data_IF_475207593094
#
_entry.id   IF_475207593094
#
_cell.length_a   1.000
_cell.length_b   1.000
_cell.length_c   1.000
_cell.angle_alpha   90.00
_cell.angle_beta   90.00
_cell.angle_gamma   90.00
#
_symmetry.space_group_name_H-M   'P 1'
#
loop_
_entity.id
_entity.type
_entity.pdbx_description
1 polymer ?
#
# COMPACT_ATOMS: atom_id res chain seq x y z
N UNK A 1 9.51 -3.65 26.60
CA UNK A 1 9.23 -2.16 26.12
C UNK A 1 9.06 -1.12 27.54
N UNK A 2 10.32 -0.29 27.42
CA UNK A 2 10.11 1.02 28.78
C UNK A 2 10.00 1.89 28.53
N UNK A 3 9.09 2.47 28.92
CA UNK A 3 8.73 3.60 28.45
C UNK A 3 9.33 4.89 29.57
N UNK A 4 9.58 6.23 29.41
CA UNK A 4 10.52 6.34 30.10
C UNK A 4 9.71 8.32 30.00
N UNK A 5 9.87 8.91 31.07
CA UNK A 5 9.68 10.24 30.59
C UNK A 5 10.89 10.89 30.78
N UNK A 6 11.37 11.73 29.58
CA UNK A 6 12.38 12.27 29.29
C UNK A 6 12.12 13.92 28.51
N UNK A 7 12.94 14.71 29.71
CA UNK A 7 12.96 15.87 28.59
C UNK A 7 13.68 16.16 27.98
N UNK A 8 13.35 16.91 26.44
CA UNK A 8 14.05 17.03 25.47
C UNK A 8 13.78 18.60 24.92
N UNK A 9 14.78 19.69 25.01
CA UNK A 9 14.89 20.55 24.97
C UNK A 9 14.35 22.13 25.95
N UNK A 10 15.47 22.73 26.77
CA UNK A 10 15.43 23.89 27.54
C UNK A 10 14.33 24.03 28.96
N UNK A 11 14.24 24.76 29.22
CA UNK A 11 13.23 25.15 30.49
C UNK A 11 11.80 25.02 29.64
N UNK A 12 11.84 25.20 28.55
CA UNK A 12 10.29 24.67 28.18
C UNK A 12 9.76 23.44 27.54
N UNK A 13 11.00 23.02 27.65
CA UNK A 13 10.35 21.28 27.21
C UNK A 13 9.13 20.83 27.10
N UNK A 14 8.66 20.68 26.32
CA UNK A 14 7.48 19.86 26.02
C UNK A 14 7.70 18.18 27.05
N UNK A 15 6.35 17.99 27.99
CA UNK A 15 6.86 16.97 28.52
C UNK A 15 5.88 16.02 27.48
N UNK A 16 6.52 14.45 26.97
CA UNK A 16 5.84 13.99 26.14
C UNK A 16 5.49 12.51 26.38
N UNK A 17 4.49 11.85 26.27
CA UNK A 17 4.71 10.52 25.99
C UNK A 17 5.55 9.51 25.00
N UNK A 18 6.43 8.43 25.46
CA UNK A 18 7.26 7.80 24.15
C UNK A 18 6.90 6.60 23.91
N UNK A 19 7.44 5.94 22.99
CA UNK A 19 7.68 4.12 23.54
C UNK A 19 8.41 3.98 22.25
N UNK A 20 9.18 2.72 22.50
CA UNK A 20 10.00 2.22 21.16
C UNK A 20 9.72 1.31 20.95
N UNK A 21 10.30 0.83 19.26
CA UNK A 21 10.15 -0.85 19.19
C UNK A 21 11.70 -1.34 18.41
N UNK A 22 12.25 -2.11 19.10
CA UNK A 22 13.22 -2.63 18.44
C UNK A 22 13.02 -4.32 18.23
N UNK A 23 13.08 -4.66 16.97
CA UNK A 23 12.68 -6.10 16.40
C UNK A 23 14.41 -6.43 15.92
N UNK A 24 14.91 -7.65 16.92
CA UNK A 24 16.34 -8.45 16.52
C UNK A 24 16.04 -9.61 15.53
N UNK A 25 16.83 -9.97 15.16
CA UNK A 25 16.83 -10.99 14.66
C UNK A 25 17.12 -12.13 15.79
N UNK A 26 16.63 -13.09 15.69
CA UNK A 26 16.49 -14.23 17.15
C UNK A 26 17.98 -15.22 16.98
N UNK A 27 18.68 -15.18 15.99
CA UNK A 27 19.66 -16.01 16.09
C UNK A 27 20.76 -15.46 16.40
N UNK A 28 20.96 -14.17 15.44
CA UNK A 28 22.12 -13.51 15.56
C UNK A 28 22.10 -12.04 16.71
N UNK A 29 20.99 -11.93 17.25
CA UNK A 29 20.50 -10.42 17.85
C UNK A 29 21.08 -9.67 17.14
N UNK A 30 21.19 -9.14 16.02
CA UNK A 30 21.42 -7.90 15.29
C UNK A 30 19.73 -7.45 15.47
N UNK A 31 20.08 -5.82 15.37
CA UNK A 31 18.80 -5.45 15.39
C UNK A 31 18.15 -4.98 13.97
N UNK A 32 17.53 -5.61 13.59
CA UNK A 32 16.84 -5.45 12.06
C UNK A 32 15.82 -4.01 12.16
N UNK A 33 15.42 -3.74 13.22
CA UNK A 33 14.37 -2.55 13.39
C UNK A 33 14.70 -1.69 14.35
N UNK A 34 14.53 0.17 14.46
CA UNK A 34 14.14 0.20 15.81
C UNK A 34 13.62 1.67 15.51
N UNK A 35 12.56 2.00 16.14
CA UNK A 35 11.88 3.08 16.19
C UNK A 35 11.42 4.18 17.34
N UNK A 36 11.34 5.06 17.66
CA UNK A 36 10.63 5.49 18.63
C UNK A 36 9.48 6.48 18.47
N UNK A 37 8.38 6.50 19.21
CA UNK A 37 7.26 7.32 18.53
C UNK A 37 6.74 8.16 19.68
N UNK A 38 6.68 9.60 19.58
CA UNK A 38 5.82 10.32 20.55
C UNK A 38 4.28 10.10 20.31
N UNK A 39 3.67 10.09 21.53
CA UNK A 39 2.01 9.78 21.43
C UNK A 39 1.82 11.36 22.96
N UNK A 40 0.55 11.80 22.47
CA UNK A 40 -0.05 12.07 23.46
C UNK A 40 -1.40 11.21 24.41
N UNK A 41 -1.25 10.01 24.04
CA UNK A 41 -2.27 8.70 25.16
C UNK A 41 -0.84 8.54 25.82
N UNK A 42 -1.86 7.66 26.83
CA UNK A 42 -1.35 7.92 27.99
C UNK A 42 -0.90 6.40 27.97
N UNK A 43 0.42 6.06 28.22
CA UNK A 43 1.11 4.72 28.46
C UNK A 43 0.87 3.76 29.56
N UNK A 44 0.48 2.68 29.39
CA UNK A 44 0.57 1.33 30.03
C UNK A 44 1.00 0.19 29.59
N UNK A 45 0.87 -0.83 30.30
CA UNK A 45 0.99 -2.38 29.73
C UNK A 45 0.12 -2.62 28.71
N UNK A 46 -1.12 -2.11 29.02
CA UNK A 46 -1.88 -2.53 27.89
C UNK A 46 -2.11 -1.51 26.80
N UNK A 47 -1.60 -0.38 26.87
CA UNK A 47 -2.03 0.17 25.63
C UNK A 47 -0.83 0.66 24.70
N UNK A 48 0.46 -0.02 25.42
CA UNK A 48 1.88 0.68 24.72
C UNK A 48 1.92 -0.31 23.46
N UNK A 49 1.55 -1.39 23.62
CA UNK A 49 1.06 -2.42 22.20
C UNK A 49 0.44 -2.15 21.37
N UNK A 50 -0.74 -1.55 21.62
CA UNK A 50 -1.48 -1.12 20.33
C UNK A 50 -0.60 0.56 19.89
N UNK A 51 -0.24 1.45 20.70
CA UNK A 51 -0.05 1.96 20.07
C UNK A 51 1.13 2.36 19.34
N UNK A 52 2.48 1.25 19.82
CA UNK A 52 2.92 0.93 19.05
C UNK A 52 3.18 0.41 17.69
N UNK A 53 2.45 -0.58 17.45
CA UNK A 53 1.29 -1.37 16.35
C UNK A 53 0.78 0.05 15.57
N UNK A 54 0.36 1.14 15.93
CA UNK A 54 -0.19 2.10 14.98
C UNK A 54 0.64 2.98 14.84
N UNK A 55 1.73 3.10 15.70
CA UNK A 55 3.35 3.96 15.27
C UNK A 55 3.73 3.66 13.81
N UNK A 56 4.00 1.92 14.05
CA UNK A 56 4.43 0.75 12.80
C UNK A 56 3.72 1.23 11.87
N UNK A 57 2.79 1.19 12.06
CA UNK A 57 1.49 1.60 10.92
C UNK A 57 1.40 2.25 10.02
N UNK A 58 1.70 3.27 10.64
CA UNK A 58 1.69 4.84 10.10
C UNK A 58 2.94 5.05 9.73
N UNK A 59 4.02 4.31 10.13
CA UNK A 59 5.28 4.89 9.43
C UNK A 59 5.81 4.47 8.36
N UNK A 60 4.92 2.56 8.19
CA UNK A 60 4.77 1.82 6.82
C UNK A 60 4.46 2.78 5.89
N UNK A 61 3.04 3.29 6.65
CA UNK A 61 2.76 4.10 5.25
C UNK A 61 2.74 5.12 4.40
N UNK A 62 4.07 5.86 5.67
CA UNK A 62 4.97 7.09 5.17
C UNK A 62 6.21 6.54 4.16
N UNK A 63 6.58 6.03 4.71
CA UNK A 63 8.23 5.43 4.71
C UNK A 63 7.49 4.40 2.84
N UNK A 64 6.91 3.42 3.04
CA UNK A 64 6.22 2.56 1.47
C UNK A 64 5.66 3.28 1.03
N UNK A 65 4.16 3.62 1.27
CA UNK A 65 3.28 3.96 0.84
C UNK A 65 3.74 5.44 0.08
N UNK A 66 3.81 6.47 0.71
CA UNK A 66 4.16 7.85 0.26
C UNK A 66 5.83 7.73 -0.57
N UNK A 67 6.33 6.98 0.01
CA UNK A 67 7.59 7.09 -1.05
C UNK A 67 7.64 6.50 -2.50
N UNK A 68 6.82 5.32 -2.63
CA UNK A 68 5.81 4.69 -3.84
C UNK A 68 5.72 6.04 -5.02
N UNK A 69 4.70 7.05 -4.08
CA UNK A 69 4.08 7.80 -4.88
C UNK A 69 5.17 9.18 -5.11
N UNK A 70 5.86 9.18 -4.49
CA UNK A 70 7.20 10.14 -4.52
C UNK A 70 7.93 9.36 -6.13
N UNK A 71 8.56 8.43 -5.62
CA UNK A 71 9.39 8.06 -6.55
C UNK A 71 8.70 6.78 -7.50
N UNK A 72 8.35 6.45 -7.72
CA UNK A 72 7.91 4.94 -8.41
C UNK A 72 6.95 5.10 -10.03
N UNK A 73 7.23 6.48 -10.12
CA UNK A 73 6.25 6.64 -11.28
C UNK A 73 5.20 7.36 -11.42
N UNK A 74 4.49 7.63 -10.13
CA UNK A 74 3.78 8.49 -9.93
C UNK A 74 3.94 9.84 -9.40
N UNK A 75 4.92 10.00 -9.19
CA UNK A 75 5.80 11.44 -9.39
C UNK A 75 5.06 12.94 -8.80
N UNK A 76 4.04 12.61 -7.40
CA UNK A 76 3.22 12.92 -6.67
C UNK A 76 3.76 14.59 -6.57
N UNK A 77 4.99 14.66 -6.27
CA UNK A 77 5.73 15.68 -5.97
C UNK A 77 6.14 16.68 -6.87
N UNK A 78 6.18 16.33 -8.44
CA UNK A 78 5.93 17.36 -9.62
C UNK A 78 4.97 17.33 -10.31
N UNK A 79 4.77 18.87 -10.80
CA UNK A 79 3.95 19.76 -11.17
C UNK A 79 3.68 19.15 -12.53
N UNK A 80 2.90 18.64 -13.17
CA UNK A 80 2.14 18.03 -14.63
C UNK A 80 1.50 18.90 -15.31
N UNK A 81 1.58 20.19 -14.73
CA UNK A 81 0.45 21.26 -15.45
C UNK A 81 1.39 22.59 -15.30
N UNK A 82 1.08 23.26 -16.12
CA UNK A 82 1.93 24.93 -16.48
C UNK A 82 1.37 25.73 -15.66
N UNK A 83 1.25 25.63 -14.51
CA UNK A 83 0.11 26.35 -13.42
C UNK A 83 0.83 26.10 -11.96
N UNK A 84 1.29 27.25 -10.92
CA UNK A 84 1.67 26.89 -9.57
C UNK A 84 0.41 27.03 -8.69
N UNK A 85 -0.29 26.19 -8.47
CA UNK A 85 -1.74 26.18 -8.05
C UNK A 85 -2.33 24.84 -8.65
N UNK A 86 -2.30 23.43 -7.73
CA UNK A 86 -2.76 22.28 -7.77
C UNK A 86 -3.00 21.30 -8.98
N UNK A 87 -1.81 21.18 -9.42
CA UNK A 87 -1.37 20.70 -10.63
C UNK A 87 -1.22 19.13 -10.50
N UNK A 88 -0.71 18.37 -9.33
CA UNK A 88 -1.02 17.23 -8.78
C UNK A 88 -2.25 16.25 -8.70
N UNK A 89 -3.28 17.62 -8.08
CA UNK A 89 -4.12 17.16 -7.57
C UNK A 89 -5.55 16.21 -8.65
N UNK A 90 -5.30 16.73 -9.80
CA UNK A 90 -6.11 15.94 -10.42
C UNK A 90 -5.40 14.58 -11.03
N UNK A 91 -4.40 14.23 -11.35
CA UNK A 91 -3.73 12.68 -11.40
C UNK A 91 -3.89 12.00 -10.01
N UNK A 92 -3.79 12.85 -9.26
CA UNK A 92 -4.18 11.56 -7.77
C UNK A 92 -5.34 11.72 -7.79
N UNK A 93 -6.86 12.52 -8.25
CA UNK A 93 -7.79 11.95 -8.38
C UNK A 93 -8.15 11.10 -9.14
N UNK A 94 -7.29 11.06 -10.55
CA UNK A 94 -7.69 9.81 -11.06
C UNK A 94 -7.09 8.40 -10.91
N UNK A 95 -5.72 8.88 -10.01
CA UNK A 95 -4.89 7.33 -9.14
C UNK A 95 -5.87 6.72 -8.07
N UNK A 96 -6.43 7.54 -7.51
CA UNK A 96 -7.68 6.96 -6.26
C UNK A 96 -8.68 6.24 -6.83
N UNK A 97 -9.40 6.56 -7.89
CA UNK A 97 -10.32 5.54 -8.72
C UNK A 97 -9.91 4.37 -9.07
N UNK A 98 -8.33 4.74 -9.63
CA UNK A 98 -7.78 3.23 -10.60
C UNK A 98 -7.01 2.26 -9.48
N UNK A 99 -6.83 2.88 -8.58
CA UNK A 99 -6.29 1.74 -7.54
C UNK A 99 -7.76 1.35 -6.58
N UNK A 100 -8.93 2.05 -6.13
CA UNK A 100 -9.90 1.46 -5.76
C UNK A 100 -10.84 0.20 -6.84
N UNK A 101 -10.54 0.22 -8.54
CA UNK A 101 -11.59 -0.14 -9.44
C UNK A 101 -10.30 -1.60 -9.15
N UNK A 102 -9.02 -1.57 -8.49
CA UNK A 102 -8.59 -3.21 -8.79
C UNK A 102 -9.16 -4.00 -7.62
N UNK A 103 -9.73 -3.30 -6.29
CA UNK A 103 -10.47 -3.58 -5.51
C UNK A 103 -11.50 -4.17 -5.50
N UNK A 104 -12.67 -3.40 -6.41
CA UNK A 104 -13.69 -3.90 -6.83
C UNK A 104 -13.94 -4.54 -7.84
N UNK A 105 -13.10 -4.51 -9.15
CA UNK A 105 -13.19 -5.70 -9.78
C UNK A 105 -12.23 -7.13 -9.09
N UNK A 106 -11.75 -6.62 -8.48
CA UNK A 106 -11.24 -8.15 -7.34
C UNK A 106 -12.34 -8.93 -6.56
N UNK A 107 -13.61 -8.17 -6.11
CA UNK A 107 -14.85 -8.45 -5.39
C UNK A 107 -15.40 -8.67 -6.38
N UNK A 108 -16.14 -8.06 -7.68
CA UNK A 108 -17.37 -8.16 -8.43
C UNK A 108 -16.99 -9.13 -10.09
N UNK A 109 -15.99 -9.32 -10.24
CA UNK A 109 -15.36 -10.20 -11.20
C UNK A 109 -15.03 -10.94 -11.10
N UNK A 110 -15.31 -12.14 -11.12
CA UNK A 110 -15.04 -13.55 -11.10
C UNK A 110 -13.45 -14.26 -11.60
N UNK A 111 -13.99 -13.43 -12.96
CA UNK A 111 -13.28 -14.02 -14.15
C UNK A 111 -11.97 -13.29 -13.88
N UNK A 112 -11.74 -11.26 -13.32
CA UNK A 112 -10.65 -11.06 -12.97
C UNK A 112 -10.10 -11.50 -11.82
N UNK A 113 -10.90 -11.65 -10.70
CA UNK A 113 -10.01 -12.57 -9.77
C UNK A 113 -9.55 -13.73 -9.78
N UNK A 114 -10.31 -14.83 -10.76
CA UNK A 114 -9.55 -15.77 -11.23
C UNK A 114 -8.27 -16.00 -11.97
N UNK A 115 -7.83 -14.92 -12.70
CA UNK A 115 -6.60 -14.40 -13.48
C UNK A 115 -5.65 -13.95 -12.59
N UNK A 116 -6.15 -13.02 -11.93
CA UNK A 116 -5.10 -12.63 -10.57
C UNK A 116 -4.52 -14.10 -9.89
N UNK A 117 -5.77 -14.43 -9.07
CA UNK A 117 -4.89 -15.68 -8.46
C UNK A 117 -3.86 -16.86 -9.08
N UNK A 118 -4.37 -16.73 -10.71
CA UNK A 118 -3.44 -17.77 -11.50
C UNK A 118 -1.95 -17.02 -12.19
N UNK A 119 -2.53 -15.80 -12.14
CA UNK A 119 -0.90 -14.96 -12.95
C UNK A 119 0.12 -14.71 -11.73
N UNK A 120 -0.53 -14.72 -10.37
CA UNK A 120 0.22 -14.17 -9.26
C UNK A 120 0.39 -12.78 -8.86
N UNK A 121 1.54 -12.45 -9.33
CA UNK A 121 1.90 -11.17 -9.16
C UNK A 121 1.66 -9.99 -10.07
N UNK A 122 1.31 -8.69 -9.31
CA UNK A 122 -0.10 -7.85 -10.37
C UNK A 122 0.28 -7.60 -11.40
N UNK A 123 2.04 -7.23 -11.22
CA UNK A 123 2.61 -6.73 -12.67
C UNK A 123 2.70 -7.75 -13.83
N UNK A 124 2.18 -8.64 -13.70
CA UNK A 124 2.28 -9.99 -14.60
C UNK A 124 0.81 -10.02 -15.61
N UNK A 125 -0.12 -10.07 -14.61
CA UNK A 125 -1.70 -9.64 -15.16
C UNK A 125 -2.01 -8.37 -16.13
N UNK A 126 -1.18 -6.97 -15.62
CA UNK A 126 -1.36 -6.17 -16.60
C UNK A 126 -0.20 -6.18 -17.80
N UNK A 127 0.99 -6.75 -17.43
CA UNK A 127 1.69 -6.84 -18.67
C UNK A 127 1.31 -7.49 -19.68
N UNK A 128 0.74 -8.48 -19.50
CA UNK A 128 -0.47 -9.47 -20.20
C UNK A 128 -1.36 -8.66 -20.76
N UNK A 129 -2.22 -7.86 -20.58
CA UNK A 129 -3.13 -7.04 -21.10
C UNK A 129 -2.51 -5.91 -21.97
N UNK A 130 -1.33 -5.53 -21.51
CA UNK A 130 -0.89 -4.42 -22.37
C UNK A 130 -0.28 -5.27 -23.71
N UNK A 131 0.16 -6.38 -23.93
CA UNK A 131 0.21 -7.10 -24.66
C UNK A 131 -0.46 -7.63 -25.92
N UNK A 132 -1.76 -8.15 -25.08
CA UNK A 132 -2.87 -8.39 -25.72
C UNK A 132 -3.58 -7.35 -26.46
N UNK A 133 -3.79 -6.35 -25.39
CA UNK A 133 -4.03 -5.11 -26.76
C UNK A 133 -3.34 -4.30 -27.62
N UNK A 134 -1.67 -4.68 -27.40
CA UNK A 134 -1.27 -4.39 -28.43
C UNK A 134 -1.00 -4.76 -29.58
N UNK A 135 -1.98 -6.13 -29.82
CA UNK A 135 -1.75 -6.68 -30.96
C UNK A 135 -2.74 -7.35 -31.48
N UNK A 136 -3.44 -7.22 -30.57
CA UNK A 136 -4.80 -7.99 -30.63
C UNK A 136 -6.83 -6.37 -30.24
N UNK A 137 -7.02 -7.03 -31.04
CA UNK A 137 -8.66 -6.16 -31.19
C UNK A 137 -9.70 -6.76 -29.99
N UNK A 138 -9.85 -6.35 -28.92
CA UNK A 138 -11.18 -6.96 -28.30
C UNK A 138 -12.21 -6.15 -28.39
N UNK A 139 -13.47 -6.02 -28.46
CA UNK A 139 -14.90 -5.91 -28.58
C UNK A 139 -15.15 -4.86 -27.01
N UNK A 140 -14.81 -5.81 -26.20
CA UNK A 140 -15.11 -5.50 -24.57
C UNK A 140 -14.35 -5.82 -23.64
N UNK A 141 -14.13 -5.28 -22.58
CA UNK A 141 -13.52 -5.73 -21.43
C UNK A 141 -13.56 -7.35 -20.67
N UNK A 142 -14.57 -7.87 -21.02
CA UNK A 142 -15.34 -9.16 -20.94
C UNK A 142 -14.69 -10.38 -22.03
N UNK A 143 -14.80 -9.65 -22.77
CA UNK A 143 -14.11 -10.79 -24.31
C UNK A 143 -12.26 -10.85 -24.31
N UNK A 144 -11.73 -9.86 -23.17
CA UNK A 144 -10.34 -9.77 -23.14
C UNK A 144 -10.10 -10.95 -22.27
N UNK A 145 -10.77 -10.81 -20.80
CA UNK A 145 -10.93 -11.36 -20.15
C UNK A 145 -10.86 -13.22 -20.60
N UNK A 146 -11.69 -13.13 -21.83
CA UNK A 146 -12.43 -14.66 -21.51
C UNK A 146 -11.47 -15.39 -22.41
N UNK A 147 -11.07 -14.56 -22.89
CA UNK A 147 -9.90 -14.91 -23.77
C UNK A 147 -8.31 -15.48 -23.66
N UNK A 148 -8.26 -14.50 -21.99
CA UNK A 148 -7.12 -14.85 -21.10
C UNK A 148 -7.54 -16.15 -20.47
N UNK A 149 -9.12 -16.18 -19.71
CA UNK A 149 -9.26 -17.37 -19.24
C UNK A 149 -8.95 -18.55 -19.82
N UNK A 150 -9.31 -18.33 -21.42
CA UNK A 150 -9.35 -19.76 -22.05
C UNK A 150 -8.03 -20.04 -22.59
N UNK A 151 -6.88 -19.10 -23.25
CA UNK A 151 -5.70 -19.26 -23.46
C UNK A 151 -4.91 -19.93 -21.65
N UNK A 152 -5.00 -19.52 -21.03
CA UNK A 152 -4.61 -20.18 -19.49
C UNK A 152 -5.09 -21.35 -18.69
N UNK A 153 -6.04 -22.01 -19.68
CA UNK A 153 -6.89 -22.90 -19.36
C UNK A 153 -7.62 -22.92 -17.97
N UNK A 154 -7.86 -21.89 -17.79
CA UNK A 154 -8.85 -21.61 -16.13
C UNK A 154 -10.60 -22.10 -16.07
N UNK A 155 -10.24 -22.77 -15.18
CA UNK A 155 -11.72 -23.08 -15.08
C UNK A 155 -12.61 -22.00 -13.73
N UNK A 156 -13.55 -21.87 -14.44
CA UNK A 156 -14.74 -20.79 -13.78
C UNK A 156 -15.12 -21.76 -12.73
N UNK A 157 -14.47 -21.97 -11.32
CA UNK A 157 -15.19 -22.65 -10.59
C UNK A 157 -16.50 -21.70 -9.84
N UNK A 158 -17.54 -21.51 -10.40
CA UNK A 158 -18.54 -21.35 -9.58
C UNK A 158 -18.40 -22.08 -8.21
N UNK A 159 -18.19 -21.53 -6.66
CA UNK A 159 -18.93 -21.32 -6.24
C UNK A 159 -20.72 -21.77 -5.90
N UNK A 160 -21.16 -22.58 -5.71
CA UNK A 160 -23.04 -22.48 -6.26
C UNK A 160 -22.98 -22.50 -4.47
N UNK A 161 -23.47 -21.22 -4.05
CA UNK A 161 -24.38 -21.17 -3.17
C UNK A 161 -25.93 -21.79 -2.96
#
# INVERSE_FOLDING_TARGET
MTGRQTKSGGENALLVNWCEVAITHSKTGKQLYYNTFVTNHQLTEQTVVPIAEAGRARWKVENENNNILKTKGYHLEHNFGHGQQYPASFLLTLNLPAFLFHTVLELVDAKYRLLRQALGARRTFFNDVKTLTRYLYFDSWQHLLDFMVQQLELNLKFDTI
#
